data_IF_546495067168
#
_entry.id   IF_546495067168
#
_cell.length_a   1.000
_cell.length_b   1.000
_cell.length_c   1.000
_cell.angle_alpha   90.00
_cell.angle_beta   90.00
_cell.angle_gamma   90.00
#
_symmetry.space_group_name_H-M   'P 1'
#
loop_
_entity.id
_entity.type
_entity.pdbx_description
1 polymer ?
#
# COMPACT_ATOMS: atom_id res chain seq x y z
N UNK A 1 -15.06 10.20 -16.72
CA UNK A 1 -14.33 9.59 -15.94
C UNK A 1 -15.19 8.55 -15.21
N UNK A 2 -15.17 6.75 -16.03
CA UNK A 2 -16.62 6.06 -16.35
C UNK A 2 -16.49 5.87 -14.63
N UNK A 3 -17.49 5.44 -14.15
CA UNK A 3 -18.53 5.51 -12.61
C UNK A 3 -17.91 3.69 -12.55
N UNK A 4 -17.46 3.03 -13.16
CA UNK A 4 -16.83 2.19 -13.25
C UNK A 4 -15.42 1.78 -12.45
N UNK A 5 -14.87 2.30 -13.41
CA UNK A 5 -13.63 2.75 -13.09
C UNK A 5 -13.30 3.58 -11.84
N UNK A 6 -14.40 4.02 -11.01
CA UNK A 6 -13.67 5.07 -10.24
C UNK A 6 -14.17 3.79 -8.39
N UNK A 7 -15.05 2.84 -8.66
CA UNK A 7 -15.33 1.97 -7.69
C UNK A 7 -14.38 0.82 -8.44
N UNK A 8 -13.99 0.58 -9.25
CA UNK A 8 -12.52 -0.15 -8.58
C UNK A 8 -11.62 0.35 -8.58
N UNK A 9 -10.98 1.94 -8.50
CA UNK A 9 -9.91 2.47 -7.57
C UNK A 9 -10.23 2.49 -6.35
N UNK A 10 -11.23 3.08 -5.68
CA UNK A 10 -12.19 2.95 -4.48
C UNK A 10 -12.02 1.15 -4.03
N UNK A 11 -12.40 -0.20 -4.86
CA UNK A 11 -12.43 -1.07 -3.91
C UNK A 11 -10.76 -1.69 -3.96
N UNK A 12 -9.83 -1.05 -4.91
CA UNK A 12 -8.38 -1.48 -5.28
C UNK A 12 -7.86 -0.20 -3.47
N UNK A 13 -7.98 0.83 -3.23
CA UNK A 13 -8.04 1.51 -2.27
C UNK A 13 -8.15 1.18 -1.06
N UNK A 14 -9.53 -0.01 -0.81
CA UNK A 14 -9.87 -0.57 0.58
C UNK A 14 -8.45 -1.72 0.96
N UNK A 15 -8.69 -2.75 -0.40
CA UNK A 15 -7.68 -3.21 -0.68
C UNK A 15 -6.13 -2.93 0.41
N UNK A 16 -5.86 -2.37 -0.32
CA UNK A 16 -4.38 -1.85 0.06
C UNK A 16 -4.60 -1.65 1.63
N UNK A 17 -5.58 -0.77 1.73
CA UNK A 17 -5.74 0.02 3.25
C UNK A 17 -5.95 -1.30 4.73
N UNK A 18 -6.60 -2.59 4.19
CA UNK A 18 -6.78 -3.79 4.44
C UNK A 18 -5.39 -4.41 4.93
N UNK A 19 -5.12 -4.54 3.89
CA UNK A 19 -3.51 -5.38 3.62
C UNK A 19 -2.70 -4.86 4.53
N UNK A 20 -2.30 -3.35 4.56
CA UNK A 20 -1.54 -2.80 5.12
C UNK A 20 -1.51 -2.69 6.72
N UNK A 21 -2.59 -2.43 7.08
CA UNK A 21 -3.21 -3.26 8.28
C UNK A 21 -2.81 -4.42 8.84
N UNK A 22 -3.38 -5.39 8.02
CA UNK A 22 -3.12 -6.77 8.55
C UNK A 22 -1.82 -7.23 8.74
N UNK A 23 -0.46 -6.64 7.50
CA UNK A 23 0.95 -6.64 7.55
C UNK A 23 1.60 -6.53 8.26
N UNK A 24 0.73 -4.87 8.85
CA UNK A 24 1.67 -4.36 10.57
C UNK A 24 1.16 -5.10 11.49
N UNK A 25 -0.45 -5.61 11.76
CA UNK A 25 -0.81 -6.49 12.41
C UNK A 25 0.03 -8.18 12.97
N UNK A 26 0.30 -8.50 11.46
CA UNK A 26 1.42 -9.86 11.86
C UNK A 26 2.83 -9.27 11.65
N UNK A 27 3.11 -8.57 11.32
CA UNK A 27 4.81 -8.18 10.89
C UNK A 27 5.09 -7.76 12.46
N UNK A 28 4.00 -7.04 13.68
CA UNK A 28 4.83 -6.40 14.74
C UNK A 28 5.08 -7.59 16.12
N UNK A 29 4.89 -8.97 15.74
CA UNK A 29 5.20 -10.10 16.28
C UNK A 29 7.20 -10.04 16.01
N UNK A 30 7.18 -9.95 14.61
CA UNK A 30 8.79 -10.60 14.20
C UNK A 30 9.32 -9.01 14.23
N UNK A 31 8.90 -7.38 13.61
CA UNK A 31 9.58 -6.47 13.68
C UNK A 31 9.22 -5.36 14.57
N UNK A 32 9.59 -5.63 15.68
CA UNK A 32 9.19 -4.50 16.39
C UNK A 32 9.31 -2.96 16.42
N UNK A 33 10.11 -2.76 15.25
CA UNK A 33 10.21 -1.38 14.54
C UNK A 33 9.44 -0.79 14.06
N UNK A 34 8.63 0.05 14.24
CA UNK A 34 7.54 0.78 13.64
C UNK A 34 7.79 1.57 11.95
N UNK A 35 9.35 1.83 11.97
CA UNK A 35 9.49 1.85 10.21
C UNK A 35 10.05 1.17 9.97
N UNK A 36 10.54 -0.20 10.17
CA UNK A 36 11.62 -1.23 9.50
C UNK A 36 9.82 -1.74 8.75
N UNK A 37 9.16 -1.86 9.97
CA UNK A 37 7.71 -2.84 9.23
C UNK A 37 6.79 -1.98 8.55
N UNK A 38 6.75 -0.27 8.74
CA UNK A 38 6.33 0.07 7.51
C UNK A 38 6.81 -0.03 6.12
N UNK A 39 7.78 0.06 5.75
CA UNK A 39 8.92 0.04 4.97
C UNK A 39 8.65 -1.98 4.05
N UNK A 40 8.65 -2.24 5.07
CA UNK A 40 8.71 -3.96 4.65
C UNK A 40 6.92 -4.07 4.46
N UNK A 41 5.78 -3.94 5.04
CA UNK A 41 4.79 -3.62 4.47
C UNK A 41 4.09 -3.20 3.48
N UNK A 42 4.54 -2.08 3.17
CA UNK A 42 4.29 -0.88 2.01
C UNK A 42 5.26 -1.84 0.85
N UNK A 43 6.44 -2.17 0.91
CA UNK A 43 6.62 -2.89 0.23
C UNK A 43 6.42 -3.82 -0.34
N UNK A 44 5.44 -5.08 0.21
CA UNK A 44 4.98 -6.15 -0.15
C UNK A 44 3.70 -6.24 -0.83
N UNK A 45 2.42 -4.78 0.02
CA UNK A 45 1.39 -4.25 -0.42
C UNK A 45 1.78 -3.68 -2.04
N UNK A 46 3.00 -3.36 -2.35
CA UNK A 46 3.19 -2.77 -3.76
C UNK A 46 3.20 -3.89 -4.74
N UNK A 47 4.30 -4.97 -3.97
CA UNK A 47 4.51 -6.16 -4.92
C UNK A 47 2.71 -6.77 -5.39
N UNK A 48 2.61 -6.68 -4.37
CA UNK A 48 1.21 -7.53 -4.71
C UNK A 48 0.11 -6.59 -5.15
N UNK A 49 -0.49 -5.14 -5.49
CA UNK A 49 -0.88 -5.05 -6.09
C UNK A 49 -0.64 -4.77 -7.79
N UNK A 50 1.21 -5.04 -7.66
CA UNK A 50 1.51 -4.69 -9.23
C UNK A 50 1.26 -6.10 -9.83
N UNK A 51 1.08 -7.17 -9.22
CA UNK A 51 0.86 -8.68 -9.76
C UNK A 51 -0.39 -8.72 -9.89
N UNK A 52 -1.28 -7.77 -9.11
CA UNK A 52 -2.85 -8.22 -9.00
C UNK A 52 -3.59 -7.05 -10.25
N UNK A 53 -2.55 -6.24 -10.85
CA UNK A 53 -3.04 -5.16 -12.07
C UNK A 53 -2.03 -5.82 -12.51
N UNK A 54 -0.97 -6.74 -13.07
CA UNK A 54 -1.12 -7.40 -13.93
C UNK A 54 -1.89 -8.76 -14.50
N UNK A 55 -2.69 -9.31 -13.68
CA UNK A 55 -3.06 -10.19 -13.70
C UNK A 55 -4.64 -9.67 -14.23
N UNK A 56 -5.08 -8.98 -14.32
CA UNK A 56 -6.29 -7.86 -14.02
C UNK A 56 -6.41 -7.23 -15.62
N UNK A 57 -5.30 -6.63 -16.08
CA UNK A 57 -4.95 -6.34 -17.75
C UNK A 57 -4.41 -6.96 -18.38
N UNK A 58 -4.04 -8.07 -18.50
CA UNK A 58 -3.64 -9.09 -18.58
C UNK A 58 -2.30 -8.26 -19.74
N UNK A 59 -1.79 -7.52 -18.92
CA UNK A 59 -1.09 -6.49 -20.10
C UNK A 59 0.03 -5.78 -19.02
N UNK A 60 1.56 -5.83 -19.01
CA UNK A 60 1.90 -5.45 -18.49
C UNK A 60 2.26 -3.97 -18.36
N UNK A 61 1.99 -3.60 -19.45
CA UNK A 61 1.93 -1.94 -20.27
C UNK A 61 1.42 -1.13 -19.28
N UNK A 62 -0.40 -2.06 -19.56
CA UNK A 62 -1.39 -1.24 -18.62
C UNK A 62 -1.24 -1.34 -17.16
N UNK A 63 -0.66 -2.34 -16.95
CA UNK A 63 -0.57 -2.92 -15.12
C UNK A 63 0.75 -1.69 -14.96
N UNK A 64 1.47 -1.16 -15.38
CA UNK A 64 2.72 -0.52 -14.83
C UNK A 64 1.84 1.00 -14.91
N UNK A 65 1.51 1.06 -15.96
CA UNK A 65 0.78 2.75 -15.99
C UNK A 65 -0.44 2.69 -14.59
N UNK A 66 -0.96 1.97 -14.86
CA UNK A 66 -1.85 2.15 -13.66
C UNK A 66 -1.56 1.84 -12.17
N UNK A 67 -0.11 1.02 -11.98
CA UNK A 67 0.59 0.95 -10.45
C UNK A 67 1.31 2.35 -10.57
N UNK A 68 2.24 3.26 -11.60
CA UNK A 68 2.85 4.04 -10.70
C UNK A 68 2.24 5.23 -10.54
N UNK A 69 0.99 5.51 -11.63
CA UNK A 69 0.04 6.76 -11.91
C UNK A 69 -1.27 7.10 -10.48
N UNK A 70 -1.33 5.56 -10.43
CA UNK A 70 -2.46 5.93 -9.43
C UNK A 70 -2.07 4.77 -8.05
N UNK A 71 -1.87 3.67 -7.96
CA UNK A 71 -1.31 3.59 -6.75
C UNK A 71 -0.16 3.65 -6.17
N UNK A 72 0.94 3.77 -6.83
CA UNK A 72 2.04 4.00 -6.08
C UNK A 72 2.12 5.26 -5.18
N UNK A 73 1.52 6.75 -5.51
CA UNK A 73 1.60 8.16 -4.86
C UNK A 73 0.78 7.46 -3.79
N UNK A 74 -0.34 6.92 -4.18
CA UNK A 74 -1.05 6.43 -2.43
C UNK A 74 -0.50 5.44 -1.56
N UNK A 75 0.43 4.51 -1.97
CA UNK A 75 1.10 3.79 -0.84
C UNK A 75 2.48 4.56 -0.39
N UNK A 76 2.82 5.54 -1.11
CA UNK A 76 3.99 6.41 -0.71
C UNK A 76 3.34 7.55 0.60
N UNK A 77 1.98 7.90 0.10
CA UNK A 77 1.69 8.93 0.70
C UNK A 77 0.74 8.00 2.25
N UNK A 78 0.44 6.97 2.04
CA UNK A 78 0.14 5.80 3.36
C UNK A 78 1.57 5.79 3.88
N UNK A 79 2.53 5.71 3.33
CA UNK A 79 3.89 5.33 4.17
C UNK A 79 4.51 6.55 4.91
N UNK A 80 4.67 7.50 3.81
CA UNK A 80 4.68 8.56 4.92
C UNK A 80 3.89 8.83 6.12
N UNK A 81 2.98 8.47 6.14
CA UNK A 81 1.93 8.54 7.25
C UNK A 81 1.82 8.09 8.03
N UNK A 82 2.24 6.77 7.97
CA UNK A 82 2.91 5.67 9.21
C UNK A 82 4.28 6.14 9.68
N UNK A 83 5.09 6.46 8.41
CA UNK A 83 6.61 6.62 9.32
C UNK A 83 6.02 8.00 10.22
N UNK A 84 5.07 8.92 9.62
CA UNK A 84 4.95 10.23 10.76
C UNK A 84 4.75 9.76 11.92
N UNK A 85 3.30 9.00 11.81
CA UNK A 85 2.86 8.69 13.89
C UNK A 85 3.62 7.94 14.22
N UNK A 86 4.74 6.91 13.88
CA UNK A 86 5.88 6.16 14.10
C UNK A 86 6.74 7.04 14.90
N UNK A 87 7.11 8.26 14.28
CA UNK A 87 8.20 9.46 14.90
C UNK A 87 7.12 10.21 15.83
N UNK A 88 6.37 10.49 15.56
CA UNK A 88 5.29 10.85 16.82
C UNK A 88 5.11 10.01 17.99
N UNK A 89 5.27 8.45 17.60
CA UNK A 89 5.00 8.20 19.32
C UNK A 89 6.84 7.74 19.84
N UNK A 90 7.18 7.74 18.91
CA UNK A 90 8.93 7.63 19.59
C UNK A 90 9.40 9.37 20.56
N UNK A 91 8.60 10.24 19.61
CA UNK A 91 8.68 11.80 20.49
C UNK A 91 7.83 11.75 21.26
N UNK A 92 6.80 11.08 21.58
CA UNK A 92 6.34 11.18 22.55
C UNK A 92 6.44 10.18 24.16
N UNK A 93 7.30 8.99 23.70
CA UNK A 93 8.18 7.86 24.71
C UNK A 93 9.31 8.84 25.52
#
# INVERSE_FOLDING_TARGET
MDIPMMWRLVGAFINVTILTRAGHFFLKRWIPDSFQRALVVTGAVAVIDFVGMWVMFNSARLGLHYTFFYYLPLLIMWLLKDMLEASRERRRA
#
